data_IF_068621518524
#
_entry.id   IF_068621518524
#
_cell.length_a   1.000
_cell.length_b   1.000
_cell.length_c   1.000
_cell.angle_alpha   90.00
_cell.angle_beta   90.00
_cell.angle_gamma   90.00
#
_symmetry.space_group_name_H-M   'P 1'
#
loop_
_entity.id
_entity.type
_entity.pdbx_description
1 polymer ?
#
# COMPACT_ATOMS: atom_id res chain seq x y z
N UNK A 1 16.70 2.54 20.92
CA UNK A 1 16.47 1.03 19.89
C UNK A 1 15.15 1.24 19.63
N UNK A 2 15.59 0.80 18.08
CA UNK A 2 13.92 1.18 17.23
C UNK A 2 14.12 -0.16 16.39
N UNK A 3 13.09 -0.20 16.01
CA UNK A 3 12.48 -1.63 15.29
C UNK A 3 11.69 -1.47 14.24
N UNK A 4 11.58 -1.74 12.83
CA UNK A 4 10.82 -1.33 12.04
C UNK A 4 10.57 -2.44 11.54
N UNK A 5 9.33 -3.26 11.01
CA UNK A 5 8.68 -4.13 10.34
C UNK A 5 8.08 -4.02 9.04
N UNK A 6 8.45 -4.53 8.47
CA UNK A 6 7.64 -4.39 6.62
C UNK A 6 6.59 -5.95 6.12
N UNK A 7 5.69 -5.92 5.34
CA UNK A 7 5.73 -7.02 4.79
C UNK A 7 5.15 -6.67 3.09
N UNK A 8 5.25 -7.29 2.20
CA UNK A 8 4.76 -7.03 0.81
C UNK A 8 3.33 -7.51 0.16
N UNK A 9 2.46 -8.16 1.58
CA UNK A 9 1.10 -8.64 1.28
C UNK A 9 1.17 -10.26 2.02
N UNK A 10 0.02 -10.80 2.07
CA UNK A 10 -0.42 -12.01 2.13
C UNK A 10 -1.21 -12.90 0.97
N UNK A 11 -0.84 -14.24 0.57
CA UNK A 11 -1.64 -14.80 -0.17
C UNK A 11 -0.99 -16.03 -0.94
N UNK A 12 -1.89 -16.95 -1.70
CA UNK A 12 -1.19 -17.91 -2.42
C UNK A 12 -0.02 -17.65 -2.73
N UNK A 13 0.87 -17.46 -3.02
CA UNK A 13 1.84 -17.72 -4.33
C UNK A 13 2.08 -18.91 -4.60
N UNK A 14 1.44 -19.28 -5.90
CA UNK A 14 1.99 -20.49 -6.16
C UNK A 14 3.24 -20.69 -6.33
N UNK A 15 3.62 -21.74 -5.63
CA UNK A 15 5.59 -22.05 -5.15
C UNK A 15 6.18 -22.10 -6.93
N UNK A 16 5.65 -22.75 -7.85
CA UNK A 16 5.96 -22.67 -9.44
C UNK A 16 6.19 -21.79 -10.10
N UNK A 17 5.20 -20.65 -9.46
CA UNK A 17 5.72 -19.68 -10.10
C UNK A 17 7.17 -18.58 -9.52
N UNK A 18 7.21 -19.03 -8.07
CA UNK A 18 7.86 -18.04 -7.55
C UNK A 18 9.50 -19.01 -7.52
N UNK A 19 10.36 -18.76 -9.10
CA UNK A 19 11.59 -19.53 -9.33
C UNK A 19 12.60 -18.58 -8.01
N UNK A 20 13.80 -19.01 -8.39
CA UNK A 20 14.65 -18.57 -7.40
C UNK A 20 15.13 -17.06 -7.71
N UNK A 21 15.37 -16.41 -8.84
CA UNK A 21 15.12 -15.14 -9.62
C UNK A 21 14.07 -14.17 -9.03
N UNK A 22 13.06 -14.52 -8.73
CA UNK A 22 11.92 -13.72 -8.69
C UNK A 22 11.38 -14.05 -7.13
N UNK A 23 12.59 -14.81 -6.67
CA UNK A 23 12.15 -14.80 -5.04
C UNK A 23 13.03 -13.89 -4.27
N UNK A 24 14.58 -13.89 -4.78
CA UNK A 24 15.63 -12.78 -4.59
C UNK A 24 14.96 -11.02 -5.29
N UNK A 25 14.29 -11.03 -6.52
CA UNK A 25 13.77 -10.19 -6.48
C UNK A 25 12.88 -9.37 -5.40
N UNK A 26 11.79 -10.21 -4.97
CA UNK A 26 10.94 -9.70 -3.57
C UNK A 26 11.72 -9.41 -2.23
N UNK A 27 12.90 -10.37 -2.38
CA UNK A 27 13.64 -10.38 -0.93
C UNK A 27 14.57 -8.78 -0.87
N UNK A 28 15.00 -8.59 -2.37
CA UNK A 28 15.74 -7.24 -2.40
C UNK A 28 14.94 -6.11 -2.86
N UNK A 29 13.57 -5.77 -2.84
CA UNK A 29 12.49 -5.02 -2.72
C UNK A 29 12.19 -4.86 -1.67
N UNK A 30 11.96 -5.82 -0.30
CA UNK A 30 11.68 -5.61 0.28
C UNK A 30 12.84 -5.37 1.57
N UNK A 31 14.22 -5.28 1.09
CA UNK A 31 15.67 -5.12 1.56
C UNK A 31 15.53 -3.43 1.62
N UNK A 32 14.73 -2.95 0.13
CA UNK A 32 15.30 -1.86 -0.12
C UNK A 32 14.32 -0.73 0.52
N UNK A 33 13.19 -1.39 0.86
CA UNK A 33 11.85 -0.57 1.68
C UNK A 33 12.75 -0.80 3.24
N UNK A 34 12.91 -1.88 3.47
CA UNK A 34 13.68 -1.46 5.01
C UNK A 34 14.62 -0.75 5.09
N UNK A 35 15.79 -0.99 4.29
CA UNK A 35 16.65 -0.04 4.00
C UNK A 35 16.57 1.93 4.14
N UNK A 36 15.13 1.79 3.56
CA UNK A 36 15.20 2.80 3.37
C UNK A 36 14.33 3.66 5.07
N UNK A 37 13.52 2.95 5.25
CA UNK A 37 13.10 3.12 6.34
C UNK A 37 14.20 3.35 7.80
N UNK A 38 15.14 2.82 7.66
CA UNK A 38 16.34 2.70 8.53
C UNK A 38 16.40 3.72 8.31
N UNK A 39 17.48 4.01 7.27
CA UNK A 39 17.79 5.46 7.34
C UNK A 39 17.33 6.68 8.28
N UNK A 40 15.95 6.76 7.99
CA UNK A 40 15.58 7.68 8.63
C UNK A 40 15.38 7.65 9.85
N UNK A 41 15.44 6.52 10.44
CA UNK A 41 15.29 6.39 12.15
C UNK A 41 17.18 6.75 12.60
N UNK A 42 17.95 6.22 11.96
CA UNK A 42 19.41 5.93 11.80
C UNK A 42 19.91 7.54 12.11
N UNK A 43 18.89 8.75 11.28
CA UNK A 43 19.42 9.91 10.76
C UNK A 43 18.51 10.43 12.36
N UNK A 44 17.96 9.87 13.13
CA UNK A 44 16.93 10.42 14.22
C UNK A 44 15.76 11.22 13.46
N UNK A 45 15.14 10.61 12.38
CA UNK A 45 13.80 11.06 12.31
C UNK A 45 12.77 10.57 12.66
N UNK A 46 11.49 10.98 12.62
CA UNK A 46 10.44 10.11 13.57
C UNK A 46 9.86 9.16 12.85
N UNK A 47 9.40 7.98 13.42
CA UNK A 47 8.52 6.56 12.88
C UNK A 47 7.59 7.18 12.30
N UNK A 48 7.17 8.00 11.89
CA UNK A 48 5.78 8.74 11.19
C UNK A 48 6.60 8.50 9.45
N UNK A 49 7.99 8.98 9.42
CA UNK A 49 8.47 9.06 8.33
C UNK A 49 9.14 8.18 7.99
N UNK A 50 9.53 7.66 9.04
CA UNK A 50 10.44 6.30 8.49
C UNK A 50 9.26 5.30 7.71
N UNK A 51 7.93 5.18 8.29
CA UNK A 51 7.21 3.96 7.45
C UNK A 51 6.16 4.88 6.43
N UNK A 52 6.19 6.25 6.25
CA UNK A 52 6.19 6.45 4.77
C UNK A 52 7.19 6.59 3.72
N UNK A 53 8.80 6.64 4.00
CA UNK A 53 9.47 6.21 3.36
C UNK A 53 9.30 4.61 3.07
N UNK A 54 9.27 3.54 4.29
CA UNK A 54 9.14 2.50 3.41
C UNK A 54 8.20 1.90 2.83
N UNK A 55 6.61 2.20 2.86
CA UNK A 55 5.95 2.36 2.27
C UNK A 55 6.00 2.80 0.79
N UNK A 56 6.55 4.06 0.65
CA UNK A 56 6.79 4.87 -0.64
C UNK A 56 7.80 3.86 -1.17
N UNK A 57 8.48 3.11 -0.86
CA UNK A 57 9.88 2.61 -1.64
C UNK A 57 8.95 1.38 -2.04
N UNK A 58 7.84 0.43 -1.52
CA UNK A 58 6.88 -0.78 -1.88
C UNK A 58 5.81 0.14 -2.75
N UNK A 59 5.20 1.19 -2.46
CA UNK A 59 4.77 1.97 -3.80
C UNK A 59 5.11 2.11 -5.57
N UNK A 60 6.71 2.05 -4.56
CA UNK A 60 6.95 2.29 -6.42
C UNK A 60 7.43 1.22 -7.42
N UNK A 61 7.58 0.15 -6.10
CA UNK A 61 7.89 -1.13 -6.69
C UNK A 61 6.96 -1.82 -7.40
N UNK A 62 7.34 -2.48 -8.69
CA UNK A 62 5.97 -3.05 -9.28
C UNK A 62 5.42 -4.29 -8.95
N UNK A 63 6.89 -4.61 -7.78
CA UNK A 63 6.54 -6.17 -7.77
C UNK A 63 5.51 -6.34 -5.91
N UNK A 64 4.82 -5.20 -5.62
CA UNK A 64 3.88 -5.11 -4.87
C UNK A 64 2.98 -4.59 -5.01
N UNK A 65 1.66 -5.29 -4.98
CA UNK A 65 0.47 -4.90 -5.25
C UNK A 65 0.08 -3.75 -3.88
N UNK A 66 0.30 -2.48 -4.36
CA UNK A 66 0.63 -0.91 -3.82
C UNK A 66 1.11 -0.24 -5.15
N UNK A 67 0.39 1.00 -4.85
CA UNK A 67 1.05 2.01 -5.86
C UNK A 67 1.30 1.58 -7.53
N UNK A 68 2.28 1.82 -7.97
CA UNK A 68 2.89 1.31 -9.18
C UNK A 68 2.45 -0.55 -10.07
N UNK A 69 2.27 -0.90 -8.78
CA UNK A 69 2.11 -2.78 -8.68
C UNK A 69 0.65 -3.10 -8.26
N UNK A 70 -0.42 -2.24 -8.29
CA UNK A 70 -1.32 -2.21 -7.84
C UNK A 70 -2.28 -3.21 -9.02
N UNK A 71 -3.13 -3.87 -7.98
CA UNK A 71 -3.80 -4.88 -8.92
C UNK A 71 -5.29 -4.06 -10.03
N UNK A 72 -5.42 -4.68 -10.85
CA UNK A 72 -6.75 -4.16 -11.34
C UNK A 72 -7.96 -4.01 -11.13
N UNK A 73 -8.91 -3.61 -11.03
CA UNK A 73 -10.47 -3.92 -10.77
C UNK A 73 -11.28 -4.27 -11.60
N UNK A 74 -12.31 -4.89 -11.54
CA UNK A 74 -13.27 -5.15 -12.32
C UNK A 74 -13.32 -4.65 -13.67
N UNK A 75 -13.35 -3.23 -13.54
CA UNK A 75 -13.46 -2.61 -14.70
C UNK A 75 -11.89 -2.40 -15.46
N UNK A 76 -11.09 -2.97 -15.26
CA UNK A 76 -9.74 -2.97 -15.84
C UNK A 76 -9.08 -1.86 -15.37
N UNK A 77 -9.14 -1.36 -14.11
CA UNK A 77 -8.22 -0.14 -13.56
C UNK A 77 -7.99 -0.06 -12.02
N UNK A 78 -6.79 0.40 -12.15
CA UNK A 78 -6.44 0.65 -10.68
C UNK A 78 -6.72 1.60 -9.80
N UNK A 79 -7.65 1.32 -8.16
CA UNK A 79 -8.24 2.29 -7.45
C UNK A 79 -7.19 1.85 -5.74
N UNK A 80 -6.34 2.60 -5.65
CA UNK A 80 -5.49 2.20 -4.40
C UNK A 80 -5.96 3.14 -3.30
N UNK A 81 -5.88 2.40 -2.02
CA UNK A 81 -6.22 2.78 -0.49
C UNK A 81 -5.20 2.85 0.27
N UNK A 82 -4.70 3.78 1.22
CA UNK A 82 -3.77 3.97 2.43
C UNK A 82 -4.13 4.51 3.52
N UNK A 83 -3.37 4.12 4.22
CA UNK A 83 -3.83 4.30 5.77
C UNK A 83 -2.77 4.66 6.62
N UNK A 84 -2.15 5.79 7.42
CA UNK A 84 -1.25 5.72 8.78
C UNK A 84 -1.87 6.05 9.85
N UNK A 85 -1.37 5.76 10.65
CA UNK A 85 -1.45 6.63 12.01
C UNK A 85 0.06 7.04 13.18
N UNK A 86 -0.24 7.61 13.68
CA UNK A 86 0.72 8.26 14.64
C UNK A 86 0.36 7.87 16.21
N UNK A 87 1.22 6.75 17.02
CA UNK A 87 0.63 6.05 17.71
C UNK A 87 0.20 6.35 19.23
N UNK A 88 1.65 7.88 19.46
CA UNK A 88 1.70 8.41 20.33
C UNK A 88 0.21 9.87 20.60
N UNK A 89 0.11 10.06 19.48
CA UNK A 89 -0.83 11.46 19.19
C UNK A 89 -2.67 10.72 19.36
N UNK A 90 -2.64 9.42 18.30
CA UNK A 90 -3.67 8.63 17.64
C UNK A 90 -4.24 9.45 16.40
N UNK A 91 -3.58 10.62 16.23
CA UNK A 91 -3.99 10.86 14.65
C UNK A 91 -3.29 10.15 13.58
N UNK A 92 -4.55 9.98 12.46
CA UNK A 92 -4.63 9.47 11.56
C UNK A 92 -4.91 9.84 10.19
N UNK A 93 -4.60 9.49 9.47
CA UNK A 93 -5.29 9.82 7.76
C UNK A 93 -4.91 8.66 6.67
N UNK A 94 -6.20 8.44 6.10
CA UNK A 94 -6.52 7.60 5.20
C UNK A 94 -6.97 7.99 3.70
N UNK A 95 -7.08 7.24 2.80
CA UNK A 95 -7.47 7.62 1.33
C UNK A 95 -8.00 6.35 1.03
N UNK A 96 -9.33 6.43 0.49
CA UNK A 96 -9.98 4.93 -0.39
C UNK A 96 -10.60 5.31 -1.45
N UNK A 97 -10.05 4.67 -2.41
CA UNK A 97 -10.30 4.20 -4.10
C UNK A 97 -9.59 5.53 -4.73
N UNK A 98 -8.68 5.87 -4.43
CA UNK A 98 -8.20 7.14 -5.12
C UNK A 98 -7.30 6.66 -6.33
N UNK A 99 -7.13 7.25 -7.70
CA UNK A 99 -6.94 6.73 -8.91
C UNK A 99 -5.68 7.98 -9.24
N UNK A 100 -4.98 7.48 -10.07
CA UNK A 100 -3.48 8.25 -10.44
C UNK A 100 -2.49 9.07 -9.77
N UNK A 101 -2.80 8.65 -8.12
CA UNK A 101 -1.84 9.29 -7.50
C UNK A 101 -1.16 8.28 -6.96
N UNK A 102 0.57 8.72 -7.25
CA UNK A 102 1.75 8.06 -7.42
C UNK A 102 2.32 7.41 -5.82
N UNK A 103 1.35 8.07 -4.57
CA UNK A 103 2.10 7.50 -2.93
C UNK A 103 0.75 7.71 -2.72
N UNK A 104 -0.24 7.20 -2.62
CA UNK A 104 -1.28 7.17 -1.43
C UNK A 104 -1.36 7.20 -0.20
N UNK A 105 0.14 6.73 0.19
CA UNK A 105 0.98 6.74 1.60
C UNK A 105 1.23 8.42 1.99
N UNK A 106 1.48 8.98 1.16
CA UNK A 106 1.80 10.45 1.34
C UNK A 106 0.50 11.25 0.75
N UNK A 107 -1.04 10.94 0.44
CA UNK A 107 -1.72 11.55 0.42
C UNK A 107 -2.65 11.16 1.45
N UNK A 108 -2.62 9.81 2.21
CA UNK A 108 -3.16 10.05 3.62
C UNK A 108 -2.49 10.94 4.46
N UNK A 109 -1.28 10.58 4.69
CA UNK A 109 -0.29 11.35 5.65
C UNK A 109 -0.91 13.16 5.26
N UNK A 110 -0.88 13.57 3.82
CA UNK A 110 -1.35 14.89 3.64
C UNK A 110 -2.73 15.03 4.15
N UNK A 111 -3.41 14.22 4.54
CA UNK A 111 -4.94 13.93 5.44
C UNK A 111 -4.54 14.49 6.77
N UNK A 112 -4.02 13.57 7.47
CA UNK A 112 -3.86 13.40 8.38
C UNK A 112 -3.08 15.51 9.25
N UNK A 113 -2.22 15.75 8.32
CA UNK A 113 -1.51 16.72 8.42
C UNK A 113 -2.06 18.09 8.32
N UNK A 114 -2.52 17.94 7.09
CA UNK A 114 -3.77 19.45 6.02
C UNK A 114 -5.04 19.56 6.10
N UNK A 115 -5.73 18.50 6.39
CA UNK A 115 -7.05 18.44 6.92
C UNK A 115 -7.82 18.65 7.99
N UNK A 116 -8.76 18.77 8.60
CA UNK A 116 -10.08 17.96 9.70
C UNK A 116 -10.34 17.17 9.81
N UNK A 117 -9.88 16.51 8.47
CA UNK A 117 -10.89 14.41 8.34
C UNK A 117 -9.51 13.96 8.75
N UNK A 118 -10.13 12.20 8.85
CA UNK A 118 -8.97 11.09 8.87
C UNK A 118 -9.20 10.79 7.59
N UNK A 119 -10.32 10.36 6.65
CA UNK A 119 -10.09 9.47 5.85
C UNK A 119 -10.79 10.77 4.60
N UNK A 120 -10.18 10.54 3.48
CA UNK A 120 -10.94 11.23 2.47
C UNK A 120 -10.92 10.09 1.24
N UNK A 121 -12.07 9.94 -0.08
CA UNK A 121 -12.45 9.04 -0.73
C UNK A 121 -12.13 9.45 -2.19
N UNK A 122 -11.87 8.84 -3.41
CA UNK A 122 -12.57 9.04 -4.57
C UNK A 122 -11.87 10.23 -4.90
N UNK A 123 -12.71 10.95 -5.99
CA UNK A 123 -12.52 12.19 -6.65
C UNK A 123 -12.05 13.10 -5.21
N UNK A 124 -12.55 13.07 -4.30
CA UNK A 124 -12.60 14.17 -2.97
C UNK A 124 -11.41 13.98 -2.39
N UNK A 125 -10.48 12.75 -2.49
CA UNK A 125 -9.21 12.78 -2.20
C UNK A 125 -8.68 13.14 -3.17
N UNK A 126 -9.09 12.97 -4.83
CA UNK A 126 -7.96 13.33 -5.57
C UNK A 126 -7.90 15.17 -5.55
N UNK A 127 -9.11 15.33 -5.84
CA UNK A 127 -9.20 16.53 -5.51
C UNK A 127 -7.96 17.63 -4.37
N UNK A 128 -8.51 17.05 -3.64
CA UNK A 128 -7.23 17.62 -2.06
C UNK A 128 -5.80 17.54 -2.23
N UNK A 129 -5.83 16.16 -3.13
CA UNK A 129 -4.06 16.19 -2.99
C UNK A 129 -3.48 16.74 -4.48
N UNK A 130 -4.18 17.29 -5.38
CA UNK A 130 -4.48 18.20 -6.53
C UNK A 130 -3.83 20.03 -5.74
N UNK A 131 -4.51 20.26 -4.92
CA UNK A 131 -4.42 21.46 -3.91
C UNK A 131 -3.66 20.83 -2.82
N UNK A 132 -2.95 20.12 -2.56
CA UNK A 132 -1.71 19.97 -1.87
C UNK A 132 -0.35 19.41 -2.89
N UNK A 133 -0.53 19.87 -3.65
CA UNK A 133 0.42 19.53 -4.66
C UNK A 133 0.88 17.94 -4.74
N UNK A 134 0.07 16.62 -4.55
CA UNK A 134 0.94 15.61 -4.70
C UNK A 134 1.24 15.49 -6.24
N UNK A 135 2.17 14.16 -6.18
CA UNK A 135 2.59 13.63 -7.85
C UNK A 135 1.47 12.42 -8.12
N UNK A 136 0.98 13.08 -9.08
CA UNK A 136 0.10 12.37 -10.31
C UNK A 136 0.75 11.44 -11.32
N UNK A 137 0.28 10.92 -11.73
CA UNK A 137 1.29 9.51 -12.98
C UNK A 137 -0.01 9.24 -13.92
N UNK A 138 0.33 9.07 -14.93
CA UNK A 138 -0.55 8.62 -16.13
C UNK A 138 -0.85 7.02 -15.51
N UNK A 139 -2.09 6.53 -16.03
CA UNK A 139 -2.41 5.22 -15.86
C UNK A 139 -1.47 4.35 -16.86
N UNK A 140 -0.26 4.56 -17.69
CA UNK A 140 0.92 3.63 -17.72
C UNK A 140 1.37 3.68 -16.64
N UNK A 141 1.42 4.51 -15.98
CA UNK A 141 2.96 4.34 -14.81
C UNK A 141 2.38 2.82 -13.58
N UNK A 142 1.05 2.72 -13.40
CA UNK A 142 0.30 1.40 -12.61
C UNK A 142 0.16 0.39 -13.78
N UNK A 143 0.66 0.68 -14.95
CA UNK A 143 0.06 -0.73 -16.08
C UNK A 143 1.63 -1.38 -15.48
N UNK A 144 0.78 -3.30 -15.14
CA UNK A 144 1.69 -4.46 -15.06
C UNK A 144 1.41 -5.14 -15.82
N UNK A 145 1.97 -5.88 -17.16
CA UNK A 145 1.45 -6.79 -18.00
C UNK A 145 1.39 -8.45 -17.12
N UNK A 146 1.90 -8.86 -15.47
CA UNK A 146 1.80 -9.51 -15.60
C UNK A 146 0.37 -9.62 -14.41
N UNK A 147 0.62 -8.19 -13.93
CA UNK A 147 -1.36 -8.07 -12.97
C UNK A 147 -2.59 -7.97 -14.09
N UNK A 148 -2.12 -7.50 -15.79
CA UNK A 148 -3.49 -7.61 -16.20
C UNK A 148 -3.58 -8.89 -16.70
N UNK A 149 -2.69 -9.73 -16.68
CA UNK A 149 -2.94 -11.24 -17.39
C UNK A 149 -3.81 -12.10 -16.45
N UNK A 150 -3.26 -11.69 -15.05
CA UNK A 150 -4.26 -12.22 -13.69
C UNK A 150 -5.72 -11.42 -13.99
N UNK A 151 -5.72 -10.75 -14.04
CA UNK A 151 -6.97 -10.00 -14.22
C UNK A 151 -7.79 -10.43 -15.35
N UNK A 152 -7.51 -10.92 -16.49
CA UNK A 152 -7.90 -11.21 -18.30
C UNK A 152 -8.49 -12.65 -17.63
N UNK A 153 -7.77 -13.44 -16.14
CA UNK A 153 -7.95 -14.60 -15.73
C UNK A 153 -9.59 -15.36 -15.22
N UNK A 154 -10.49 -15.78 -15.75
CA UNK A 154 -11.95 -15.79 -15.25
C UNK A 154 -12.02 -15.82 -13.55
N UNK A 155 -12.80 -15.20 -12.94
CA UNK A 155 -12.94 -15.02 -11.27
C UNK A 155 -13.45 -16.54 -10.94
N UNK A 156 -13.79 -17.37 -11.65
CA UNK A 156 -15.15 -18.68 -11.96
C UNK A 156 -13.67 -19.93 -11.81
N UNK A 157 -12.44 -19.67 -12.02
CA UNK A 157 -11.58 -20.69 -12.35
C UNK A 157 -10.62 -20.12 -11.06
N UNK A 158 -10.92 -19.48 -10.33
CA UNK A 158 -10.30 -19.55 -9.53
C UNK A 158 -10.95 -19.32 -8.06
N UNK A 159 -11.17 -20.50 -7.36
CA UNK A 159 -12.01 -20.29 -6.21
C UNK A 159 -10.84 -19.24 -5.16
N UNK A 160 -11.32 -18.67 -5.13
CA UNK A 160 -10.73 -17.40 -4.42
C UNK A 160 -10.07 -17.71 -2.61
N UNK A 161 -8.68 -18.43 -2.67
CA UNK A 161 -8.45 -18.80 -1.80
C UNK A 161 -7.77 -17.17 -1.02
N UNK A 162 -8.14 -16.02 -2.16
CA UNK A 162 -7.67 -15.11 -1.79
C UNK A 162 -8.89 -14.21 -0.83
N UNK A 163 -9.77 -15.19 -0.46
CA UNK A 163 -10.85 -14.38 0.93
C UNK A 163 -9.66 -14.84 2.05
N UNK A 164 -9.37 -13.74 2.07
CA UNK A 164 -8.80 -13.53 3.73
C UNK A 164 -10.15 -13.91 4.59
N UNK A 165 -9.99 -15.30 4.80
CA UNK A 165 -11.34 -15.41 6.15
C UNK A 165 -10.65 -13.96 7.00
N UNK A 166 -10.84 -12.98 7.35
CA UNK A 166 -10.50 -12.23 8.31
C UNK A 166 -11.04 -12.96 10.09
N UNK A 167 -10.08 -13.75 10.52
CA UNK A 167 -9.22 -14.09 11.15
C UNK A 167 -8.77 -12.92 11.62
N UNK A 168 -9.28 -12.03 12.38
CA UNK A 168 -8.41 -10.63 13.15
C UNK A 168 -6.81 -11.56 13.28
N UNK A 169 -6.15 -10.53 12.86
CA UNK A 169 -4.53 -10.50 13.31
C UNK A 169 -4.79 -9.71 14.24
N UNK A 170 -5.66 -9.64 15.54
CA UNK A 170 -5.08 -9.24 16.74
C UNK A 170 -4.18 -10.17 17.26
N UNK A 171 -3.12 -9.44 18.33
CA UNK A 171 -1.75 -9.95 18.89
C UNK A 171 -0.35 -10.09 17.82
N UNK A 172 0.38 -9.81 17.83
CA UNK A 172 1.37 -9.01 18.71
C UNK A 172 2.46 -8.42 18.33
N UNK A 173 2.46 -7.10 18.08
CA UNK A 173 4.09 -6.28 17.77
C UNK A 173 4.26 -5.73 19.41
N UNK A 174 5.14 -6.41 20.01
CA UNK A 174 5.29 -5.54 21.45
C UNK A 174 6.85 -4.85 21.31
N UNK A 175 6.54 -3.35 21.75
CA UNK A 175 7.45 -2.42 22.32
C UNK A 175 8.70 -1.90 21.00
N UNK A 176 8.48 -0.74 20.82
CA UNK A 176 9.65 0.63 20.81
C UNK A 176 8.56 1.61 21.22
N UNK A 177 9.25 2.64 21.56
CA UNK A 177 8.77 4.32 22.79
C UNK A 177 7.94 5.08 21.17
N UNK A 178 7.75 4.94 19.83
CA UNK A 178 6.77 5.73 19.19
C UNK A 178 5.97 4.87 18.42
N UNK A 179 4.79 4.69 18.54
CA UNK A 179 3.80 3.83 17.99
C UNK A 179 3.23 3.88 16.34
N UNK A 180 3.84 4.32 15.74
CA UNK A 180 3.18 4.97 14.34
C UNK A 180 3.15 3.36 12.94
N UNK A 181 2.22 3.30 12.43
CA UNK A 181 1.63 2.59 11.25
C UNK A 181 1.07 3.19 9.99
N UNK A 182 1.80 2.17 9.04
CA UNK A 182 0.76 2.97 7.66
C UNK A 182 0.56 1.47 7.14
N UNK A 183 0.05 1.49 5.93
CA UNK A 183 -0.62 0.50 5.06
C UNK A 183 -1.22 1.41 3.82
N UNK A 184 -0.51 0.71 2.60
CA UNK A 184 -0.98 0.61 1.48
C UNK A 184 -1.94 -0.78 0.66
N UNK A 185 -3.10 -1.07 0.44
CA UNK A 185 -4.08 -1.72 -0.35
C UNK A 185 -4.35 -0.57 -1.43
N UNK A 186 -5.53 -2.28 -2.38
CA UNK A 186 -5.88 -2.03 -3.35
C UNK A 186 -7.92 -2.22 -2.95
N UNK A 187 -8.64 -1.30 -3.03
CA UNK A 187 -10.34 -1.91 -3.01
C UNK A 187 -10.93 -2.86 -4.38
N UNK A 188 -10.89 -3.86 -3.81
CA UNK A 188 -12.13 -4.89 -4.25
C UNK A 188 -13.56 -4.26 -4.70
N UNK A 189 -14.02 -3.45 -4.83
CA UNK A 189 -15.53 -3.29 -5.25
C UNK A 189 -16.27 -4.89 -5.66
N UNK A 190 -16.64 -5.35 -4.83
CA UNK A 190 -18.25 -6.56 -5.81
C UNK A 190 -18.88 -5.63 -6.59
N UNK A 191 -19.28 -6.64 -7.68
CA UNK A 191 -20.08 -6.20 -8.83
C UNK A 191 -21.58 -5.83 -8.10
N UNK A 192 -21.97 -4.45 -7.97
CA UNK A 192 -23.58 -4.80 -7.76
C UNK A 192 -23.98 -5.87 -8.56
N UNK A 193 -24.71 -6.94 -8.28
CA UNK A 193 -25.59 -7.51 -9.45
C UNK A 193 -26.86 -6.92 -9.64
N UNK A 194 -26.44 -6.85 -11.30
CA UNK A 194 -27.71 -6.25 -11.65
C UNK A 194 -28.41 -7.52 -12.32
#
# INVERSE_FOLDING_TARGET
>A
MYAIVIHGGAGTIDARLLDAGLQRQYEAGLQDALDQGFRVLEAGGAALDAVCSAVTALEDCPLFNAGRGAVFNHEGRQELDASLMRGDTGQAGAVCGVRNVRNPVLLARLVMERSQHVLLSAAGAEAFGREQGIVFEDDAYFFDAFRYEQYKTPWRRVRPNWIIRLRAIANSVRWVRSRSIATARYALLPAQAA
#
